data_IF_163726233352
#
_entry.id   IF_163726233352
#
_cell.length_a   1.000
_cell.length_b   1.000
_cell.length_c   1.000
_cell.angle_alpha   90.00
_cell.angle_beta   90.00
_cell.angle_gamma   90.00
#
_symmetry.space_group_name_H-M   'P 1'
#
loop_
_entity.id
_entity.type
_entity.pdbx_description
1 polymer ?
#
# COMPACT_ATOMS: atom_id res chain seq x y z
N UNK A 1 33.84 -36.30 -19.62
CA UNK A 1 32.56 -35.29 -19.60
C UNK A 1 32.58 -34.89 -18.10
N UNK A 2 32.64 -33.68 -17.96
CA UNK A 2 33.26 -32.99 -16.55
C UNK A 2 31.89 -31.91 -16.64
N UNK A 3 31.28 -32.29 -14.64
CA UNK A 3 30.37 -31.46 -15.09
C UNK A 3 30.27 -30.58 -14.32
N UNK A 4 30.13 -29.28 -14.27
CA UNK A 4 30.24 -28.21 -14.06
C UNK A 4 29.31 -27.67 -13.09
N UNK A 5 29.45 -28.21 -11.76
CA UNK A 5 28.71 -27.92 -11.07
C UNK A 5 28.32 -26.59 -10.61
N UNK A 6 27.38 -25.71 -11.08
CA UNK A 6 26.90 -24.12 -10.86
C UNK A 6 26.68 -23.98 -10.04
N UNK A 7 27.68 -23.00 -9.08
CA UNK A 7 26.89 -23.05 -7.77
C UNK A 7 25.88 -21.67 -7.84
N UNK A 8 25.18 -21.96 -7.08
CA UNK A 8 23.72 -20.65 -6.36
C UNK A 8 24.70 -19.55 -6.05
N UNK A 9 24.31 -18.29 -6.21
CA UNK A 9 24.93 -17.36 -5.24
C UNK A 9 24.13 -17.68 -3.99
N UNK A 10 25.33 -17.75 -3.34
CA UNK A 10 24.77 -17.02 -1.66
C UNK A 10 24.96 -16.08 -1.50
N UNK A 11 23.30 -15.95 -1.22
CA UNK A 11 23.34 -14.39 0.15
C UNK A 11 24.20 -14.00 0.29
N UNK A 12 24.75 -13.00 0.15
CA UNK A 12 25.62 -12.18 1.32
C UNK A 12 24.63 -11.58 2.68
N UNK A 13 24.19 -12.52 3.50
CA UNK A 13 23.96 -12.24 4.74
C UNK A 13 24.22 -10.70 5.58
N UNK A 14 25.71 -11.10 5.24
CA UNK A 14 27.10 -9.74 6.06
C UNK A 14 27.04 -8.66 5.61
N UNK A 15 26.52 -8.86 4.05
CA UNK A 15 26.22 -7.39 3.56
C UNK A 15 24.76 -6.89 3.46
N UNK A 16 24.37 -7.48 3.66
CA UNK A 16 22.78 -7.17 4.06
C UNK A 16 23.04 -6.62 5.32
N UNK A 17 23.36 -7.14 6.27
CA UNK A 17 23.71 -6.30 7.73
C UNK A 17 24.22 -5.35 8.10
N UNK A 18 25.34 -5.29 6.85
CA UNK A 18 26.45 -4.03 6.84
C UNK A 18 25.51 -2.69 6.54
N UNK A 19 24.66 -2.79 5.28
CA UNK A 19 23.45 -2.07 4.72
C UNK A 19 22.30 -1.65 5.45
N UNK A 20 21.85 -2.90 6.58
CA UNK A 20 21.09 -2.32 7.67
C UNK A 20 21.12 -1.49 8.70
N UNK A 21 22.92 -1.77 8.84
CA UNK A 21 23.59 -0.56 10.27
C UNK A 21 23.95 0.25 9.66
N UNK A 22 23.91 0.72 8.02
CA UNK A 22 24.27 2.11 7.38
C UNK A 22 22.92 2.87 7.25
N UNK A 23 21.28 2.57 7.54
CA UNK A 23 20.57 2.95 7.76
C UNK A 23 20.84 4.36 8.89
N UNK A 24 20.73 5.65 8.47
CA UNK A 24 20.44 6.54 9.49
C UNK A 24 19.23 6.19 10.44
N UNK A 25 19.42 5.94 11.78
CA UNK A 25 18.35 5.82 12.95
C UNK A 25 17.25 6.56 12.58
N UNK A 26 15.66 6.31 12.63
CA UNK A 26 14.17 6.97 12.73
C UNK A 26 14.67 7.80 13.82
N UNK A 27 14.09 8.84 13.70
CA UNK A 27 14.16 10.31 14.34
C UNK A 27 13.38 9.84 16.23
N UNK A 28 12.33 9.23 15.60
CA UNK A 28 11.56 7.92 16.36
C UNK A 28 11.09 6.73 15.96
N UNK A 29 10.38 5.93 16.58
CA UNK A 29 9.74 4.75 16.78
C UNK A 29 8.73 4.36 17.69
N UNK A 30 7.44 3.63 17.05
CA UNK A 30 6.37 3.60 18.31
C UNK A 30 5.26 2.76 17.16
N UNK A 31 4.10 2.69 17.82
CA UNK A 31 3.13 1.88 17.25
C UNK A 31 1.78 2.67 17.24
N UNK A 32 1.20 2.69 15.59
CA UNK A 32 0.16 3.67 15.36
C UNK A 32 -1.21 2.53 15.02
N UNK A 33 -2.65 3.36 15.63
CA UNK A 33 -3.81 2.66 15.00
C UNK A 33 -4.49 3.24 14.71
N UNK A 34 -5.54 3.20 13.61
CA UNK A 34 -6.69 4.51 13.10
C UNK A 34 -7.86 3.58 14.05
N UNK A 35 -8.83 4.83 13.66
CA UNK A 35 -9.90 5.17 14.67
C UNK A 35 -11.19 4.56 13.68
N UNK A 36 -11.41 3.57 13.90
CA UNK A 36 -12.38 2.93 12.82
C UNK A 36 -14.14 4.03 13.47
N UNK A 37 -15.13 4.18 12.29
CA UNK A 37 -16.40 4.35 12.53
C UNK A 37 -17.43 3.96 11.88
N UNK A 38 -17.96 3.09 12.28
CA UNK A 38 -19.62 2.07 12.10
C UNK A 38 -20.98 3.40 12.35
N UNK A 39 -20.89 4.01 10.98
CA UNK A 39 -22.15 5.41 11.03
C UNK A 39 -23.41 4.07 11.15
N UNK A 40 -23.65 3.24 10.88
CA UNK A 40 -24.51 2.54 10.35
C UNK A 40 -24.54 1.27 11.18
N UNK A 41 -25.34 0.42 12.61
CA UNK A 41 -24.78 -0.82 13.14
C UNK A 41 -25.12 -1.90 12.22
N UNK A 42 -26.11 -1.81 11.66
CA UNK A 42 -26.63 -3.06 10.36
C UNK A 42 -25.69 -2.85 9.60
N UNK A 43 -25.06 -1.87 9.17
CA UNK A 43 -24.27 -2.05 7.41
C UNK A 43 -22.56 -2.69 8.51
N UNK A 44 -22.16 -3.91 7.74
CA UNK A 44 -20.48 -4.14 8.03
C UNK A 44 -19.72 -2.89 7.36
N UNK A 45 -20.00 -2.18 6.49
CA UNK A 45 -19.06 -0.80 6.76
C UNK A 45 -18.22 0.24 7.77
N UNK A 46 -17.00 -0.07 8.09
CA UNK A 46 -16.53 0.89 8.80
C UNK A 46 -15.64 2.01 7.96
N UNK A 47 -15.42 2.77 8.29
CA UNK A 47 -14.28 4.16 7.73
C UNK A 47 -13.19 4.36 9.11
N UNK A 48 -11.93 4.69 8.47
CA UNK A 48 -11.29 5.14 9.27
C UNK A 48 -11.03 6.66 9.28
N UNK A 49 -11.46 7.48 10.54
CA UNK A 49 -12.02 9.05 10.87
C UNK A 49 -10.60 9.30 11.86
N UNK A 50 -9.71 9.02 12.20
CA UNK A 50 -8.86 9.03 12.96
C UNK A 50 -7.55 8.48 13.10
N UNK A 51 -6.28 8.72 13.55
CA UNK A 51 -5.38 7.91 13.49
C UNK A 51 -4.52 8.77 15.23
N UNK A 52 -4.35 7.53 15.88
CA UNK A 52 -3.23 7.52 16.79
C UNK A 52 -1.99 6.91 16.84
N UNK A 53 -1.05 7.81 17.93
CA UNK A 53 0.55 7.43 17.39
C UNK A 53 1.26 7.06 18.52
N UNK A 54 1.43 6.23 19.47
CA UNK A 54 2.74 6.22 20.09
C UNK A 54 3.77 5.95 20.15
N UNK A 55 4.56 7.01 20.23
CA UNK A 55 5.81 6.86 20.16
C UNK A 55 6.65 5.93 21.78
N UNK A 56 7.96 5.77 21.51
CA UNK A 56 8.95 5.15 22.33
C UNK A 56 8.87 5.86 23.76
N UNK A 57 8.72 7.39 24.06
CA UNK A 57 8.28 7.98 24.92
C UNK A 57 7.32 8.06 25.66
N UNK A 58 6.39 6.81 25.65
CA UNK A 58 5.26 6.83 25.77
C UNK A 58 3.90 7.44 25.13
N UNK A 59 4.34 9.06 24.55
CA UNK A 59 3.19 10.01 24.22
C UNK A 59 2.49 9.26 23.23
N UNK A 60 1.49 10.03 23.61
CA UNK A 60 0.50 9.53 22.20
C UNK A 60 0.32 11.10 21.75
N UNK A 61 -0.20 10.56 20.23
CA UNK A 61 -0.14 11.97 19.02
C UNK A 61 -1.74 11.26 18.22
N UNK A 62 -2.66 12.11 18.14
CA UNK A 62 -3.40 11.94 17.47
C UNK A 62 -4.17 12.76 16.25
N UNK A 63 -4.70 12.22 15.70
CA UNK A 63 -5.47 13.40 14.64
C UNK A 63 -6.77 12.50 14.16
N UNK A 64 -7.94 13.45 14.31
CA UNK A 64 -9.14 13.28 14.25
C UNK A 64 -9.65 13.70 12.94
N UNK A 65 -10.51 13.33 12.24
CA UNK A 65 -11.58 13.75 10.95
C UNK A 65 -12.71 15.19 11.83
N UNK A 66 -12.18 16.21 11.58
CA UNK A 66 -13.16 16.96 11.61
C UNK A 66 -14.38 18.12 10.47
N UNK A 67 -14.54 17.42 9.54
CA UNK A 67 -15.28 17.39 8.79
C UNK A 67 -15.89 16.20 8.10
N UNK A 68 -17.15 16.27 7.95
CA UNK A 68 -18.15 15.10 7.65
C UNK A 68 -18.79 15.17 6.09
N UNK A 69 -18.82 16.04 5.50
CA UNK A 69 -19.62 16.70 4.03
C UNK A 69 -19.29 15.06 3.48
N UNK A 70 -17.86 14.50 2.67
CA UNK A 70 -17.67 13.68 2.33
C UNK A 70 -18.59 12.51 2.27
N UNK A 71 -19.10 12.11 4.08
CA UNK A 71 -20.12 11.36 4.45
C UNK A 71 -21.80 11.25 3.62
N UNK A 72 -22.13 12.57 3.00
CA UNK A 72 -23.62 13.12 2.33
C UNK A 72 -23.58 11.92 1.09
N UNK A 73 -22.23 12.11 0.53
CA UNK A 73 -22.24 11.40 -0.44
C UNK A 73 -22.44 10.46 -0.65
N UNK A 74 -22.13 9.09 0.80
CA UNK A 74 -22.33 7.79 0.86
C UNK A 74 -23.30 7.65 1.37
N UNK A 75 -24.13 8.23 2.25
CA UNK A 75 -25.53 8.46 2.79
C UNK A 75 -26.64 9.62 2.49
N UNK A 76 -26.79 9.66 0.90
CA UNK A 76 -27.72 10.28 0.14
C UNK A 76 -28.96 10.81 1.08
N UNK A 77 -29.45 9.56 2.15
CA UNK A 77 -30.90 9.92 2.85
C UNK A 77 -30.57 10.43 3.96
N UNK A 78 -29.42 11.16 4.49
CA UNK A 78 -28.90 11.90 5.01
C UNK A 78 -28.11 11.76 6.19
N UNK A 79 -26.65 12.03 6.51
CA UNK A 79 -26.01 11.91 7.38
C UNK A 79 -26.08 12.55 9.04
N UNK A 80 -26.00 11.63 9.97
CA UNK A 80 -26.35 12.06 11.12
C UNK A 80 -24.85 13.13 11.87
N UNK A 81 -24.98 14.27 10.77
CA UNK A 81 -23.34 15.05 11.38
C UNK A 81 -23.39 15.54 12.80
N UNK A 82 -24.72 15.72 13.48
CA UNK A 82 -25.12 15.80 14.93
C UNK A 82 -24.22 14.96 15.93
N UNK A 83 -24.74 13.67 15.46
CA UNK A 83 -23.97 13.00 16.17
C UNK A 83 -23.22 12.40 16.22
N UNK A 84 -22.43 12.58 14.78
CA UNK A 84 -20.93 12.04 14.41
C UNK A 84 -20.06 13.05 14.97
N UNK A 85 -20.61 14.62 14.85
CA UNK A 85 -19.45 15.80 15.87
C UNK A 85 -19.55 14.92 17.36
N UNK A 86 -20.68 14.69 17.91
CA UNK A 86 -20.41 14.35 19.20
C UNK A 86 -19.80 13.55 19.88
N UNK A 87 -19.85 12.16 18.85
CA UNK A 87 -19.13 10.71 18.37
C UNK A 87 -17.43 11.35 18.85
N UNK A 88 -16.95 12.41 17.61
CA UNK A 88 -15.95 12.95 17.49
C UNK A 88 -15.59 13.27 19.18
N UNK A 89 -16.63 14.20 19.64
CA UNK A 89 -15.62 15.01 20.66
C UNK A 89 -15.76 13.70 22.28
N UNK A 90 -16.75 12.92 21.96
CA UNK A 90 -16.45 12.35 22.63
C UNK A 90 -15.46 11.10 22.59
N UNK A 91 -14.54 10.91 21.52
CA UNK A 91 -13.27 10.34 21.05
C UNK A 91 -12.05 10.97 21.48
N UNK A 92 -12.42 12.51 21.02
CA UNK A 92 -11.55 13.62 21.98
C UNK A 92 -10.94 13.59 23.05
N UNK A 93 -12.27 13.02 23.62
CA UNK A 93 -12.31 13.41 25.26
C UNK A 93 -11.45 12.09 25.83
N UNK A 94 -11.97 11.03 25.41
CA UNK A 94 -11.27 9.65 25.58
C UNK A 94 -9.32 9.34 25.52
N UNK A 95 -9.22 9.96 24.32
CA UNK A 95 -7.63 9.94 23.43
C UNK A 95 -6.87 11.41 24.54
N UNK A 96 -7.60 12.21 25.26
CA UNK A 96 -7.17 13.17 26.08
C UNK A 96 -7.01 12.82 27.29
N UNK A 97 -7.98 12.18 27.53
CA UNK A 97 -7.50 11.35 29.21
C UNK A 97 -6.70 10.11 29.24
N UNK A 98 -6.53 9.18 27.69
CA UNK A 98 -5.33 8.55 27.73
C UNK A 98 -4.18 9.36 27.68
N UNK A 99 -3.55 10.65 27.10
CA UNK A 99 -2.48 11.49 27.39
C UNK A 99 -2.18 11.36 28.85
N UNK A 100 -3.63 12.11 29.53
CA UNK A 100 -3.18 12.39 31.00
C UNK A 100 -2.81 11.37 31.18
N UNK A 101 -3.40 9.94 31.52
CA UNK A 101 -3.13 8.58 32.31
C UNK A 101 -1.91 8.40 32.16
N UNK A 102 -1.28 8.38 31.01
CA UNK A 102 -0.14 7.77 30.16
C UNK A 102 -0.83 6.00 29.66
N UNK A 103 -2.19 6.13 29.63
CA UNK A 103 -2.65 5.08 28.91
C UNK A 103 -2.00 4.32 27.61
N UNK A 104 -1.23 3.40 27.79
CA UNK A 104 -0.70 2.83 26.64
C UNK A 104 -1.85 2.34 25.73
N UNK A 105 -1.24 2.54 24.17
CA UNK A 105 -2.24 2.57 22.83
C UNK A 105 -3.09 1.26 22.57
N UNK A 106 -2.68 -0.11 22.62
CA UNK A 106 -3.39 -1.01 23.12
C UNK A 106 -4.35 -1.66 24.38
N UNK A 107 -4.88 -0.42 25.18
CA UNK A 107 -5.60 -0.59 26.27
C UNK A 107 -6.37 0.66 26.30
N UNK A 108 -6.29 1.62 25.17
CA UNK A 108 -7.35 2.05 24.76
C UNK A 108 -8.69 1.84 24.39
N UNK A 109 -9.38 1.98 24.98
CA UNK A 109 -11.03 1.25 24.38
C UNK A 109 -12.00 2.48 24.21
N UNK A 110 -12.98 2.70 23.44
CA UNK A 110 -13.81 3.23 23.20
C UNK A 110 -15.27 2.42 23.96
N UNK A 111 -15.94 2.52 24.95
CA UNK A 111 -17.28 3.04 25.10
C UNK A 111 -18.35 2.96 24.51
N UNK A 112 -18.54 2.37 23.30
CA UNK A 112 -19.13 2.72 21.91
C UNK A 112 -19.41 1.36 21.17
N UNK A 113 -20.54 0.80 20.26
CA UNK A 113 -20.75 -0.02 19.50
C UNK A 113 -20.25 0.26 18.44
N UNK A 114 -19.83 1.82 17.57
CA UNK A 114 -19.36 2.16 16.60
C UNK A 114 -18.60 2.97 16.49
N UNK A 115 -17.36 2.86 17.33
CA UNK A 115 -16.13 3.50 17.56
C UNK A 115 -15.23 2.36 18.08
N UNK A 116 -14.05 2.38 17.61
CA UNK A 116 -13.16 1.04 17.86
C UNK A 116 -11.71 1.38 17.38
N UNK A 117 -10.73 1.15 17.75
CA UNK A 117 -9.15 1.05 17.14
C UNK A 117 -8.80 0.11 16.70
N UNK A 118 -8.08 0.28 15.43
CA UNK A 118 -7.38 -1.02 14.71
C UNK A 118 -6.60 -1.80 15.79
N UNK A 119 -5.95 -2.97 15.03
CA UNK A 119 -4.69 -3.41 16.01
C UNK A 119 -3.52 -2.51 16.04
N UNK A 120 -2.89 -2.31 16.93
CA UNK A 120 -1.39 -1.40 16.34
C UNK A 120 -0.66 -2.07 15.78
N UNK A 121 0.34 -1.10 14.84
CA UNK A 121 0.81 -1.50 13.26
C UNK A 121 2.44 -0.52 14.16
N UNK A 122 3.27 -1.38 13.68
CA UNK A 122 4.76 -0.44 14.22
C UNK A 122 4.87 0.48 12.80
N UNK A 123 5.76 1.63 13.52
CA UNK A 123 5.81 3.07 12.35
C UNK A 123 6.81 3.22 12.92
N UNK A 124 7.96 4.44 12.10
CA UNK A 124 9.06 4.92 12.51
C UNK A 124 8.98 5.82 11.49
N UNK A 125 10.00 7.35 11.48
CA UNK A 125 10.00 8.43 11.05
C UNK A 125 10.49 9.08 11.46
N UNK A 126 11.17 10.79 10.91
CA UNK A 126 11.90 11.38 11.22
C UNK A 126 11.47 12.74 12.31
N UNK A 127 10.03 12.23 12.34
CA UNK A 127 9.04 13.56 12.84
C UNK A 127 7.63 12.74 13.58
N UNK A 128 7.47 12.90 14.88
CA UNK A 128 5.94 12.56 15.50
C UNK A 128 4.92 13.08 14.63
N UNK A 129 4.96 14.28 14.57
CA UNK A 129 3.86 14.89 14.06
C UNK A 129 3.47 14.55 12.40
N UNK A 130 4.46 14.88 12.01
CA UNK A 130 5.15 14.76 10.47
C UNK A 130 4.49 13.16 10.14
N UNK A 131 4.57 12.03 10.97
CA UNK A 131 4.03 11.04 10.66
C UNK A 131 2.32 10.48 11.32
N UNK A 132 2.09 11.78 12.09
CA UNK A 132 0.75 11.63 12.04
C UNK A 132 0.03 12.07 11.24
N UNK A 133 0.56 13.02 10.42
CA UNK A 133 -0.09 14.22 9.62
C UNK A 133 0.02 13.09 8.57
N UNK A 134 1.08 12.15 7.74
CA UNK A 134 1.45 11.40 6.85
C UNK A 134 -0.08 10.36 6.97
N UNK A 135 -0.08 9.71 7.97
CA UNK A 135 -0.98 8.61 8.03
C UNK A 135 -2.45 8.57 8.32
N UNK A 136 -2.50 10.08 9.00
CA UNK A 136 -4.16 10.55 8.57
C UNK A 136 -4.48 10.58 6.99
N UNK A 137 -3.47 11.35 6.57
CA UNK A 137 -3.60 11.51 5.44
C UNK A 137 -3.84 10.26 4.27
N UNK A 138 -2.81 9.36 4.62
CA UNK A 138 -3.16 7.60 3.94
C UNK A 138 -4.32 7.22 4.16
N UNK A 139 -4.59 6.88 5.48
CA UNK A 139 -5.41 6.18 5.63
C UNK A 139 -7.33 6.70 5.88
N UNK A 140 -7.27 8.53 6.20
CA UNK A 140 -8.57 8.45 6.62
C UNK A 140 -9.15 9.30 5.07
N UNK A 141 -9.56 8.31 4.13
CA UNK A 141 -10.15 8.41 3.19
C UNK A 141 -11.13 9.74 2.88
N UNK A 142 -11.98 9.91 4.03
CA UNK A 142 -12.99 10.70 4.21
C UNK A 142 -12.60 12.06 4.35
N UNK A 143 -11.42 12.90 4.52
CA UNK A 143 -10.91 14.18 4.64
C UNK A 143 -11.47 15.00 2.90
N UNK A 144 -12.10 15.87 3.72
CA UNK A 144 -12.74 16.68 2.11
C UNK A 144 -11.36 17.10 1.52
N UNK A 145 -11.16 16.71 0.31
CA UNK A 145 -10.18 16.78 -0.91
C UNK A 145 -10.25 18.83 -1.24
N UNK A 146 -9.90 19.75 -0.22
CA UNK A 146 -9.47 20.63 -0.86
C UNK A 146 -8.10 20.94 -1.63
N UNK A 147 -7.53 19.74 -1.43
CA UNK A 147 -6.40 19.69 -2.13
C UNK A 147 -6.50 18.56 -3.42
N UNK A 148 -7.19 18.63 -4.28
CA UNK A 148 -6.47 17.10 -5.58
C UNK A 148 -5.38 17.10 -5.17
N UNK A 149 -5.21 15.79 -4.73
CA UNK A 149 -3.85 15.23 -4.31
C UNK A 149 -3.48 14.73 -5.96
N UNK A 150 -2.98 15.61 -6.31
CA UNK A 150 -1.89 15.31 -7.64
C UNK A 150 -0.95 14.44 -6.91
N UNK A 151 -1.00 12.99 -7.28
CA UNK A 151 -0.48 12.42 -6.96
C UNK A 151 1.26 12.88 -7.85
N UNK A 152 1.76 13.46 -7.33
CA UNK A 152 3.26 14.38 -7.47
C UNK A 152 3.99 13.16 -8.77
N UNK A 153 4.24 11.47 -8.38
CA UNK A 153 4.54 10.86 -9.27
C UNK A 153 3.98 11.09 -10.58
N UNK A 154 4.78 10.95 -11.39
CA UNK A 154 4.53 10.43 -13.21
C UNK A 154 3.78 9.44 -13.09
N UNK A 155 2.93 9.10 -13.92
CA UNK A 155 2.73 7.56 -14.35
C UNK A 155 3.43 7.10 -15.19
N UNK A 156 3.65 6.02 -14.82
CA UNK A 156 5.01 5.07 -15.38
C UNK A 156 3.61 4.18 -15.98
N UNK A 157 3.46 4.05 -17.63
CA UNK A 157 3.11 2.74 -18.12
C UNK A 157 3.85 1.70 -18.35
N UNK A 158 3.03 0.60 -18.84
CA UNK A 158 3.57 -0.68 -18.62
C UNK A 158 5.16 -0.97 -19.98
N UNK A 159 5.33 0.35 -20.45
CA UNK A 159 6.16 0.07 -21.59
C UNK A 159 7.48 0.53 -21.01
N UNK A 160 7.21 1.69 -19.96
CA UNK A 160 8.25 2.43 -19.47
C UNK A 160 8.61 1.42 -17.99
N UNK A 161 7.61 0.56 -17.80
CA UNK A 161 8.24 0.41 -16.62
C UNK A 161 8.77 -1.53 -17.02
N UNK A 162 8.21 -1.69 -17.91
CA UNK A 162 9.41 -2.63 -18.88
C UNK A 162 10.57 -2.25 -19.23
N UNK A 163 11.22 -1.29 -19.91
CA UNK A 163 12.19 -0.46 -19.79
C UNK A 163 13.31 -0.42 -19.08
N UNK A 164 12.84 0.22 -17.67
CA UNK A 164 13.46 0.41 -16.44
C UNK A 164 14.00 -1.57 -15.80
N UNK A 165 12.68 -1.92 -16.03
CA UNK A 165 13.18 -3.48 -15.60
C UNK A 165 14.21 -4.23 -16.28
N UNK A 166 14.12 -3.82 -17.56
CA UNK A 166 14.93 -4.81 -18.57
C UNK A 166 16.55 -3.90 -18.14
N UNK A 167 16.69 -2.63 -18.31
CA UNK A 167 17.80 -1.57 -17.83
C UNK A 167 18.03 -2.79 -16.77
N UNK A 168 17.71 -2.97 -15.78
CA UNK A 168 18.42 -3.30 -14.12
C UNK A 168 18.52 -5.01 -14.45
N UNK A 169 17.79 -5.60 -15.32
CA UNK A 169 17.77 -7.46 -16.02
C UNK A 169 19.06 -7.53 -16.38
N UNK A 170 19.95 -6.07 -17.55
CA UNK A 170 20.84 -6.36 -18.42
C UNK A 170 22.04 -6.21 -17.46
N UNK A 171 21.90 -5.34 -16.33
CA UNK A 171 23.10 -5.24 -15.09
C UNK A 171 23.25 -6.47 -14.37
N UNK A 172 22.14 -7.09 -14.29
CA UNK A 172 22.53 -8.27 -13.42
C UNK A 172 22.58 -10.05 -14.17
N UNK A 173 21.88 -9.95 -15.57
CA UNK A 173 22.16 -10.83 -16.11
C UNK A 173 22.87 -11.14 -17.35
N UNK A 174 23.67 -9.80 -17.59
CA UNK A 174 24.73 -9.02 -18.43
C UNK A 174 24.78 -10.38 -19.75
N UNK A 175 25.44 -11.60 -19.95
CA UNK A 175 25.29 -12.21 -21.77
C UNK A 175 23.84 -13.27 -21.28
N UNK A 176 22.95 -13.59 -20.54
CA UNK A 176 22.29 -14.34 -20.14
C UNK A 176 21.01 -13.70 -20.48
N UNK A 177 20.38 -11.82 -20.73
CA UNK A 177 20.10 -11.60 -20.66
C UNK A 177 18.70 -11.30 -22.00
N UNK A 178 19.29 -11.86 -22.80
CA UNK A 178 18.69 -11.92 -24.31
C UNK A 178 18.17 -13.65 -24.06
N UNK A 179 18.36 -14.45 -23.94
CA UNK A 179 17.93 -15.62 -23.09
C UNK A 179 16.48 -15.93 -22.57
N UNK A 180 16.32 -14.52 -21.26
CA UNK A 180 15.34 -14.40 -20.94
C UNK A 180 14.02 -13.38 -21.50
N UNK A 181 14.80 -12.55 -21.66
CA UNK A 181 13.81 -11.20 -21.64
C UNK A 181 13.68 -10.79 -23.40
N UNK A 182 12.41 -10.94 -23.82
CA UNK A 182 12.14 -10.75 -25.03
C UNK A 182 11.57 -9.09 -25.09
N UNK A 183 12.63 -8.64 -25.48
CA UNK A 183 12.87 -6.53 -26.03
C UNK A 183 11.99 -6.26 -27.20
N UNK A 184 11.71 -6.81 -27.84
CA UNK A 184 11.18 -5.98 -29.35
C UNK A 184 10.57 -7.00 -29.85
N UNK A 185 9.38 -8.27 -28.98
CA UNK A 185 8.71 -8.92 -29.15
C UNK A 185 7.98 -9.09 -27.71
N UNK A 186 7.13 -7.95 -27.05
CA UNK A 186 6.99 -8.29 -25.76
C UNK A 186 5.76 -8.92 -25.75
N UNK A 187 5.44 -9.91 -26.42
CA UNK A 187 4.93 -10.77 -26.89
C UNK A 187 4.13 -12.30 -27.45
N UNK A 188 3.53 -13.05 -27.06
CA UNK A 188 3.64 -14.13 -27.37
C UNK A 188 1.77 -14.45 -28.45
N UNK A 189 2.29 -15.03 -29.63
CA UNK A 189 0.54 -15.74 -30.53
C UNK A 189 0.48 -17.01 -30.20
N UNK A 190 -0.80 -17.41 -29.47
CA UNK A 190 -1.39 -18.41 -29.08
C UNK A 190 -2.19 -18.75 -29.43
N UNK A 191 -2.48 -20.21 -30.05
CA UNK A 191 -3.96 -20.50 -30.84
C UNK A 191 -4.96 -19.89 -29.65
N UNK A 192 -6.01 -19.33 -30.32
CA UNK A 192 -7.08 -19.27 -29.48
C UNK A 192 -8.60 -20.51 -30.04
N UNK A 193 -9.64 -20.41 -29.36
CA UNK A 193 -10.83 -21.19 -29.59
C UNK A 193 -10.98 -20.98 -31.22
N UNK A 194 -11.02 -21.82 -32.14
CA UNK A 194 -11.34 -21.49 -33.45
C UNK A 194 -10.26 -21.28 -34.51
N UNK A 195 -10.64 -20.05 -35.14
CA UNK A 195 -9.48 -19.56 -36.04
C UNK A 195 -8.58 -18.00 -35.20
N UNK A 196 -8.84 -17.71 -34.51
CA UNK A 196 -8.67 -16.92 -33.31
C UNK A 196 -7.30 -16.70 -33.14
N UNK A 197 -6.34 -16.07 -33.11
CA UNK A 197 -5.02 -15.96 -32.52
C UNK A 197 -5.06 -14.97 -31.56
N UNK A 198 -4.92 -15.49 -29.79
CA UNK A 198 -4.76 -14.55 -28.79
C UNK A 198 -3.25 -14.04 -28.94
N UNK A 199 -3.11 -12.70 -28.62
CA UNK A 199 -2.14 -12.22 -27.93
C UNK A 199 -1.68 -11.92 -26.56
N UNK A 200 -0.46 -12.77 -26.04
CA UNK A 200 0.12 -12.47 -24.63
C UNK A 200 1.06 -12.02 -24.19
N UNK A 201 0.78 -11.12 -23.57
CA UNK A 201 1.71 -9.70 -23.11
C UNK A 201 2.99 -10.46 -22.40
N UNK A 202 3.92 -11.01 -22.77
CA UNK A 202 4.74 -11.81 -21.76
C UNK A 202 6.28 -11.08 -22.51
N UNK A 203 6.76 -10.56 -21.31
CA UNK A 203 8.13 -9.83 -21.71
C UNK A 203 9.43 -10.99 -20.85
N UNK A 204 9.22 -12.37 -20.17
CA UNK A 204 9.84 -12.63 -19.58
C UNK A 204 9.77 -14.24 -19.71
N UNK A 205 11.08 -14.97 -20.39
CA UNK A 205 10.56 -16.17 -20.87
C UNK A 205 11.69 -16.98 -20.35
N UNK A 206 11.15 -18.13 -20.15
CA UNK A 206 12.44 -19.33 -19.94
C UNK A 206 11.77 -20.56 -19.97
N UNK A 207 12.74 -21.49 -20.79
CA UNK A 207 12.03 -22.66 -21.26
C UNK A 207 11.14 -23.86 -20.10
N UNK A 208 11.00 -23.43 -19.20
CA UNK A 208 10.30 -23.87 -17.91
C UNK A 208 9.26 -22.75 -17.42
N UNK A 209 8.95 -21.38 -17.58
CA UNK A 209 8.58 -20.34 -16.78
C UNK A 209 8.22 -18.96 -18.02
N UNK A 210 6.84 -18.25 -17.29
CA UNK A 210 7.04 -17.02 -18.20
C UNK A 210 6.86 -16.34 -17.40
N UNK A 211 6.77 -15.32 -17.25
CA UNK A 211 6.45 -13.94 -17.04
C UNK A 211 5.94 -12.13 -18.06
N UNK A 212 5.65 -11.58 -17.00
CA UNK A 212 4.89 -10.40 -17.34
C UNK A 212 5.51 -9.56 -16.45
N UNK A 213 5.75 -8.49 -17.20
CA UNK A 213 6.29 -6.74 -16.35
C UNK A 213 4.81 -6.22 -15.94
N UNK A 214 4.31 -5.35 -15.32
CA UNK A 214 3.07 -4.54 -15.50
C UNK A 214 3.09 -3.41 -14.38
N UNK A 215 3.08 -2.22 -14.44
CA UNK A 215 2.49 -1.12 -13.68
C UNK A 215 1.89 -0.92 -13.04
N UNK A 216 2.23 -0.60 -11.92
CA UNK A 216 1.31 -0.36 -10.50
C UNK A 216 1.54 1.34 -10.44
N UNK A 217 2.24 1.48 -11.40
CA UNK A 217 2.13 3.01 -11.08
C UNK A 217 1.58 4.06 -12.02
N UNK A 218 -0.19 4.19 -11.67
CA UNK A 218 -0.62 4.81 -12.21
C UNK A 218 -1.27 5.67 -11.62
N UNK A 219 -1.98 7.00 -12.32
CA UNK A 219 -3.00 8.24 -11.36
C UNK A 219 -4.08 7.58 -11.41
N UNK A 220 -4.51 6.37 -11.66
CA UNK A 220 -6.09 5.27 -11.55
C UNK A 220 -5.94 4.04 -11.00
N UNK A 221 -5.97 3.75 -9.77
CA UNK A 221 -6.63 2.75 -9.73
C UNK A 221 -6.76 1.70 -10.35
N UNK A 222 -7.77 2.38 -11.14
CA UNK A 222 -8.84 1.07 -12.13
C UNK A 222 -7.81 0.84 -13.08
N UNK A 223 -6.81 1.75 -13.56
CA UNK A 223 -5.67 1.02 -14.52
C UNK A 223 -4.72 0.38 -13.96
N UNK A 224 -4.67 0.37 -12.87
CA UNK A 224 -3.50 -0.52 -11.83
C UNK A 224 -4.17 -1.93 -12.18
N UNK A 225 -5.39 -2.37 -11.22
CA UNK A 225 -6.22 -3.65 -11.45
C UNK A 225 -6.61 -4.05 -12.85
N UNK A 226 -6.73 -3.04 -13.73
CA UNK A 226 -7.02 -3.58 -15.35
C UNK A 226 -5.74 -4.52 -15.81
N UNK A 227 -4.33 -3.66 -15.26
CA UNK A 227 -3.35 -3.85 -16.12
C UNK A 227 -2.50 -5.44 -15.17
N UNK A 228 -2.57 -5.60 -13.51
CA UNK A 228 -2.80 -6.48 -12.86
C UNK A 228 -3.72 -7.76 -13.33
N UNK A 229 -5.15 -7.39 -13.84
CA UNK A 229 -6.11 -8.81 -14.12
C UNK A 229 -5.47 -9.03 -15.86
N UNK A 230 -5.16 -8.11 -17.00
CA UNK A 230 -4.16 -9.06 -18.14
C UNK A 230 -3.08 -9.27 -17.91
N UNK A 231 -2.03 -9.20 -17.05
CA UNK A 231 -1.00 -9.82 -16.59
C UNK A 231 -1.36 -11.05 -16.35
N UNK A 232 -1.93 -11.15 -15.33
CA UNK A 232 -2.69 -12.57 -14.40
C UNK A 232 -3.18 -13.77 -15.64
N UNK A 233 -4.37 -13.27 -16.43
CA UNK A 233 -4.70 -13.80 -17.33
C UNK A 233 -4.02 -14.03 -18.40
N UNK A 234 -2.95 -13.87 -19.17
CA UNK A 234 -1.75 -14.01 -19.78
C UNK A 234 -0.66 -15.01 -19.45
N UNK A 235 -0.59 -14.96 -17.77
CA UNK A 235 0.21 -15.83 -17.38
C UNK A 235 -0.33 -16.99 -17.07
N UNK A 236 -2.08 -17.18 -16.69
CA UNK A 236 -2.71 -18.03 -16.38
C UNK A 236 -3.40 -18.91 -18.23
N UNK A 237 -3.13 -17.97 -18.71
CA UNK A 237 -2.90 -18.79 -20.80
C UNK A 237 -1.24 -19.14 -20.83
N UNK A 238 -0.29 -19.11 -20.63
CA UNK A 238 0.54 -19.25 -21.06
C UNK A 238 0.89 -20.77 -20.17
N UNK A 239 0.54 -21.15 -19.07
CA UNK A 239 0.50 -22.71 -18.43
C UNK A 239 0.04 -23.46 -19.44
#
# INVERSE_FOLDING_TARGET
MSETTRSRPRLDYSALLRSAKATPKPGFSGWWSYIEFQPDIFSPQRFPIGVVVQADDERLYFKLLDDFKKFDCVYPEGFPHSSAKALMAYAYGVLQAAIKEKTPLSQILFDSHVLSLSRPVHTSGSDREAAVERLFSDVVAMVPSNVKKVREFASIDTAAARKLVNEKLKEIAAMDFERFVMVDHPGLLVPGDGNDRHYLDLNLMTPKSCGAVASAVYKSQQSVELNLLKAGLDLKTCR
#
